data_IF_100010920933
#
_entry.id   IF_100010920933
#
_cell.length_a   1.000
_cell.length_b   1.000
_cell.length_c   1.000
_cell.angle_alpha   90.00
_cell.angle_beta   90.00
_cell.angle_gamma   90.00
#
_symmetry.space_group_name_H-M   'P 1'
#
loop_
_entity.id
_entity.type
_entity.pdbx_description
1 polymer ?
#
# COMPACT_ATOMS: atom_id res chain seq x y z
N UNK A 1 -18.01 5.03 15.71
CA UNK A 1 -17.18 5.51 15.03
C UNK A 1 -17.71 6.50 13.65
N UNK A 2 -18.15 5.90 13.31
CA UNK A 2 -18.07 6.83 11.68
C UNK A 2 -19.11 8.14 11.92
N UNK A 3 -20.38 7.73 12.25
CA UNK A 3 -21.07 8.65 12.84
C UNK A 3 -20.23 9.99 14.15
N UNK A 4 -20.10 9.44 14.56
CA UNK A 4 -18.85 10.19 15.71
C UNK A 4 -18.19 10.87 15.22
N UNK A 5 -17.38 10.81 13.89
CA UNK A 5 -16.66 11.43 13.68
C UNK A 5 -17.30 12.51 12.56
N UNK A 6 -18.35 12.20 11.70
CA UNK A 6 -18.98 13.00 11.14
C UNK A 6 -19.66 14.14 11.98
N UNK A 7 -20.19 13.93 13.55
CA UNK A 7 -20.68 14.99 14.33
C UNK A 7 -19.06 16.19 14.38
N UNK A 8 -18.34 15.29 14.66
CA UNK A 8 -17.41 16.30 15.27
C UNK A 8 -16.46 16.96 14.13
N UNK A 9 -16.63 16.73 12.86
CA UNK A 9 -16.58 17.58 11.92
C UNK A 9 -17.33 18.38 11.54
N UNK A 10 -18.55 18.35 11.67
CA UNK A 10 -19.78 19.60 11.66
C UNK A 10 -19.66 20.45 12.35
N UNK A 11 -18.32 20.21 13.39
CA UNK A 11 -18.19 21.09 14.84
C UNK A 11 -16.75 22.29 14.62
N UNK A 12 -15.98 21.74 13.12
CA UNK A 12 -14.82 22.97 13.20
C UNK A 12 -15.43 23.82 12.38
N UNK A 13 -14.67 24.81 12.27
CA UNK A 13 -14.49 26.17 11.53
C UNK A 13 -14.23 25.75 10.17
N UNK A 14 -14.70 26.37 8.95
CA UNK A 14 -13.92 26.15 7.79
C UNK A 14 -12.40 25.75 7.45
N UNK A 15 -11.67 27.05 8.18
CA UNK A 15 -10.43 26.56 8.22
C UNK A 15 -9.76 25.24 8.52
N UNK A 16 -10.48 24.88 10.10
CA UNK A 16 -9.79 23.55 10.32
C UNK A 16 -10.27 22.40 9.82
N UNK A 17 -11.39 22.21 9.07
CA UNK A 17 -12.45 21.91 8.13
C UNK A 17 -11.23 21.32 6.38
N UNK A 18 -10.29 22.36 6.39
CA UNK A 18 -9.47 22.61 5.61
C UNK A 18 -7.70 21.56 6.08
N UNK A 19 -7.58 22.24 7.00
CA UNK A 19 -6.99 21.06 7.78
C UNK A 19 -6.87 19.91 7.67
N UNK A 20 -8.03 19.15 7.92
CA UNK A 20 -8.83 17.98 8.34
C UNK A 20 -8.68 17.26 6.99
N UNK A 21 -9.18 17.77 5.86
CA UNK A 21 -8.76 17.39 4.93
C UNK A 21 -7.72 17.15 4.09
N UNK A 22 -6.61 17.88 4.03
CA UNK A 22 -5.33 17.70 3.57
C UNK A 22 -5.18 16.36 4.41
N UNK A 23 -5.14 16.20 5.66
CA UNK A 23 -4.79 15.00 7.07
C UNK A 23 -5.21 13.56 6.46
N UNK A 24 -6.94 13.86 5.84
CA UNK A 24 -7.35 12.42 4.98
C UNK A 24 -6.87 12.57 3.89
N UNK A 25 -6.35 13.06 2.93
CA UNK A 25 -6.15 13.06 2.12
C UNK A 25 -4.67 12.27 2.14
N UNK A 26 -3.72 13.12 3.09
CA UNK A 26 -2.32 11.78 3.47
C UNK A 26 -2.73 10.23 3.91
N UNK A 27 -3.57 10.41 4.85
CA UNK A 27 -3.92 9.03 5.44
C UNK A 27 -4.84 8.19 4.21
N UNK A 28 -5.51 8.36 3.36
CA UNK A 28 -6.13 8.13 1.73
C UNK A 28 -4.71 7.37 1.64
N UNK A 29 -3.30 8.10 1.12
CA UNK A 29 -2.36 7.98 0.22
C UNK A 29 -1.20 6.69 1.10
N UNK A 30 -1.99 7.06 2.50
CA UNK A 30 -0.84 5.97 3.12
C UNK A 30 -1.64 4.70 3.65
N UNK A 31 -3.08 4.53 3.49
CA UNK A 31 -3.47 3.14 3.55
C UNK A 31 -3.39 2.77 2.43
N UNK A 32 -3.34 3.49 1.28
CA UNK A 32 -3.23 2.74 0.05
C UNK A 32 -1.77 1.87 -0.54
N UNK A 33 -1.05 2.43 0.35
CA UNK A 33 0.43 2.52 0.01
C UNK A 33 0.82 1.37 1.35
N UNK A 34 0.19 1.52 2.27
CA UNK A 34 0.89 0.47 3.89
C UNK A 34 1.24 -0.63 3.66
N UNK A 35 0.20 -1.61 2.52
CA UNK A 35 0.79 -2.93 1.90
C UNK A 35 2.06 -2.76 1.47
N UNK A 36 2.23 -1.76 0.26
CA UNK A 36 3.25 -1.71 -0.29
C UNK A 36 4.43 -1.33 0.58
N UNK A 37 4.44 -0.33 1.53
CA UNK A 37 5.33 -0.12 2.75
C UNK A 37 5.98 -1.14 3.41
N UNK A 38 4.90 -2.52 3.69
CA UNK A 38 5.14 -3.63 4.29
C UNK A 38 6.55 -4.24 3.58
N UNK A 39 6.32 -4.47 2.13
CA UNK A 39 7.33 -4.83 1.04
C UNK A 39 8.50 -4.15 1.29
N UNK A 40 8.56 -2.95 0.79
CA UNK A 40 10.03 -2.03 0.39
C UNK A 40 10.78 -2.13 2.33
N UNK A 41 10.15 -2.76 3.33
CA UNK A 41 10.77 -2.67 4.64
C UNK A 41 11.56 -4.01 4.59
N UNK A 42 11.25 -5.31 3.73
CA UNK A 42 12.01 -6.47 3.40
C UNK A 42 13.27 -6.14 3.45
N UNK A 43 14.05 -6.96 3.61
CA UNK A 43 15.79 -6.43 3.20
C UNK A 43 15.82 -7.05 1.94
N UNK A 44 16.78 -6.28 1.18
CA UNK A 44 16.58 -7.00 -0.39
C UNK A 44 15.52 -7.24 -1.20
N UNK A 45 14.32 -6.63 -0.63
CA UNK A 45 13.37 -6.96 -1.44
C UNK A 45 13.37 -6.08 -2.90
N UNK A 46 13.43 -5.42 -2.76
CA UNK A 46 13.34 -4.59 -3.88
C UNK A 46 14.81 -5.34 -5.43
N UNK A 47 15.74 -5.54 -5.07
CA UNK A 47 16.67 -6.03 -5.43
C UNK A 47 16.05 -7.82 -6.30
N UNK A 48 15.25 -7.97 -5.47
CA UNK A 48 14.99 -9.65 -5.48
C UNK A 48 13.83 -9.26 -6.96
N UNK A 49 13.00 -7.82 -6.52
CA UNK A 49 12.07 -8.09 -7.49
C UNK A 49 12.95 -7.35 -8.85
N UNK A 50 13.84 -6.76 -9.29
CA UNK A 50 14.48 -6.36 -10.42
C UNK A 50 15.29 -7.89 -10.97
N UNK A 51 15.86 -8.37 -10.03
CA UNK A 51 16.23 -9.66 -10.55
C UNK A 51 15.32 -10.43 -11.00
N UNK A 52 13.67 -10.78 -10.54
CA UNK A 52 12.96 -11.59 -10.67
C UNK A 52 12.09 -11.09 -12.28
N UNK A 53 11.81 -9.63 -12.46
CA UNK A 53 11.90 -9.11 -13.50
C UNK A 53 12.44 -9.33 -15.24
N UNK A 54 13.96 -9.35 -14.50
CA UNK A 54 14.98 -9.55 -15.81
C UNK A 54 14.54 -11.44 -16.17
N UNK A 55 14.67 -11.95 -15.06
CA UNK A 55 14.86 -13.42 -15.29
C UNK A 55 13.15 -13.94 -16.04
N UNK A 56 11.83 -12.72 -15.92
CA UNK A 56 10.90 -12.80 -16.10
C UNK A 56 10.99 -12.45 -18.04
N UNK A 57 11.96 -11.74 -18.33
CA UNK A 57 12.40 -10.93 -19.44
C UNK A 57 12.88 -12.05 -20.70
N UNK A 58 13.70 -12.95 -19.77
CA UNK A 58 14.50 -13.60 -20.42
C UNK A 58 13.63 -14.77 -20.50
N UNK A 59 12.61 -15.14 -20.02
CA UNK A 59 11.88 -16.50 -20.43
C UNK A 59 12.30 -17.52 -19.20
N UNK A 60 12.99 -17.21 -18.20
CA UNK A 60 13.26 -17.93 -17.28
C UNK A 60 12.29 -18.22 -16.02
N UNK A 61 11.14 -18.45 -16.48
CA UNK A 61 9.71 -18.55 -16.02
C UNK A 61 9.09 -20.59 -15.99
N UNK A 62 8.99 -20.54 -14.78
CA UNK A 62 7.99 -21.77 -14.72
C UNK A 62 6.50 -21.88 -14.85
N UNK A 63 5.66 -22.65 -15.17
CA UNK A 63 4.03 -22.37 -14.96
C UNK A 63 3.91 -22.73 -13.48
N UNK A 64 2.76 -22.25 -12.99
CA UNK A 64 2.72 -22.08 -11.63
C UNK A 64 1.98 -23.47 -11.73
N UNK A 65 1.17 -24.41 -12.24
CA UNK A 65 0.78 -25.57 -12.17
C UNK A 65 1.88 -26.76 -12.29
N UNK A 66 3.05 -26.14 -12.52
CA UNK A 66 4.72 -27.38 -12.06
C UNK A 66 5.17 -27.21 -11.73
N UNK A 67 4.85 -26.29 -10.10
CA UNK A 67 5.61 -26.07 -9.00
C UNK A 67 5.09 -27.19 -7.82
N UNK A 68 5.51 -27.99 -7.78
CA UNK A 68 5.60 -28.64 -6.71
C UNK A 68 5.54 -27.96 -4.82
N UNK A 69 4.60 -27.97 -4.67
CA UNK A 69 4.80 -27.07 -2.66
C UNK A 69 3.83 -28.14 -1.98
N UNK A 70 5.30 -28.35 -1.04
CA UNK A 70 5.05 -29.26 0.33
C UNK A 70 4.64 -27.85 1.31
N UNK A 71 3.70 -28.02 1.12
CA UNK A 71 2.91 -27.31 2.17
C UNK A 71 2.47 -28.63 3.57
#
# INVERSE_FOLDING_TARGET
MMNEAQQRLRRLSPEKLRVVSDFLAYLEDREENEATAELLSIPGFEQAVQEAMQEAEAGEVVRFDSIRRHV
#
